data_IF_899681794586
#
_entry.id   IF_899681794586
#
_cell.length_a   1.000
_cell.length_b   1.000
_cell.length_c   1.000
_cell.angle_alpha   90.00
_cell.angle_beta   90.00
_cell.angle_gamma   90.00
#
_symmetry.space_group_name_H-M   'P 1'
#
loop_
_entity.id
_entity.type
_entity.pdbx_description
1 polymer ?
#
# COMPACT_ATOMS: atom_id res chain seq x y z
N UNK A 1 -32.35 22.24 37.68
CA UNK A 1 -32.41 23.12 36.99
C UNK A 1 -30.82 23.16 37.03
N UNK A 2 -30.24 23.05 35.35
CA UNK A 2 -30.59 22.84 34.62
C UNK A 2 -29.97 22.54 33.55
N UNK A 3 -30.66 21.74 32.13
CA UNK A 3 -30.01 21.22 31.28
C UNK A 3 -29.61 21.83 30.47
N UNK A 4 -28.11 21.74 29.70
CA UNK A 4 -27.34 22.27 28.81
C UNK A 4 -27.75 21.41 27.52
N UNK A 5 -28.71 22.15 26.93
CA UNK A 5 -28.90 21.63 25.14
C UNK A 5 -28.09 22.29 24.62
N UNK A 6 -26.90 22.10 24.09
CA UNK A 6 -26.50 22.21 22.90
C UNK A 6 -27.14 22.31 21.53
N UNK A 7 -27.80 23.26 21.10
CA UNK A 7 -28.37 23.35 19.71
C UNK A 7 -27.38 23.47 18.63
N UNK A 8 -26.97 22.52 17.91
CA UNK A 8 -26.52 22.67 16.52
C UNK A 8 -26.88 23.05 15.64
N UNK A 9 -27.10 24.49 14.92
CA UNK A 9 -27.18 24.77 13.92
C UNK A 9 -26.05 24.81 12.44
N UNK A 10 -26.72 24.08 11.68
CA UNK A 10 -26.18 24.34 10.43
C UNK A 10 -25.73 25.42 9.43
N UNK A 11 -24.95 25.93 9.61
CA UNK A 11 -24.33 26.67 8.41
C UNK A 11 -24.52 26.17 7.19
N UNK A 12 -25.50 26.82 6.39
CA UNK A 12 -25.62 26.48 5.37
C UNK A 12 -25.32 27.84 4.50
N UNK A 13 -23.84 27.77 4.10
CA UNK A 13 -23.76 28.70 2.71
C UNK A 13 -22.45 28.24 2.09
N UNK A 14 -22.64 27.24 0.83
CA UNK A 14 -21.73 27.27 -0.15
C UNK A 14 -22.47 27.30 -1.48
N UNK A 15 -21.99 28.09 -2.00
CA UNK A 15 -22.86 28.19 -3.97
C UNK A 15 -22.06 26.16 -4.35
N UNK A 16 -23.37 26.26 -4.90
CA UNK A 16 -23.01 24.88 -5.71
C UNK A 16 -21.74 25.46 -6.99
N UNK A 17 -20.83 25.00 -6.87
CA UNK A 17 -20.07 24.50 -7.98
C UNK A 17 -20.17 23.35 -8.49
N UNK A 18 -21.57 23.29 -9.38
CA UNK A 18 -21.95 22.11 -10.16
C UNK A 18 -21.01 21.98 -11.00
N UNK A 19 -20.09 20.88 -10.97
CA UNK A 19 -19.16 20.32 -11.98
C UNK A 19 -20.14 20.15 -12.80
N UNK A 20 -19.70 20.57 -14.29
CA UNK A 20 -19.91 20.46 -15.40
C UNK A 20 -20.02 18.80 -15.77
N UNK A 21 -21.54 18.29 -16.18
CA UNK A 21 -21.52 17.14 -16.97
C UNK A 21 -21.23 16.91 -18.41
N UNK A 22 -19.66 16.57 -17.99
CA UNK A 22 -18.34 16.42 -18.87
C UNK A 22 -17.76 15.12 -18.80
N UNK A 23 -17.05 15.70 -17.64
CA UNK A 23 -15.82 14.45 -17.11
C UNK A 23 -15.98 14.18 -15.99
N UNK A 24 -16.41 12.92 -16.29
CA UNK A 24 -16.49 11.93 -15.30
C UNK A 24 -15.32 11.08 -14.59
N UNK A 25 -15.15 10.91 -13.01
CA UNK A 25 -14.28 10.20 -12.44
C UNK A 25 -14.08 9.02 -13.25
N UNK A 26 -13.08 8.41 -13.32
CA UNK A 26 -13.01 6.88 -14.12
C UNK A 26 -11.93 6.40 -13.50
N UNK A 27 -12.28 4.91 -13.35
CA UNK A 27 -11.00 3.81 -12.65
C UNK A 27 -11.24 2.68 -14.21
N UNK A 28 -9.74 2.21 -14.10
CA UNK A 28 -9.44 1.28 -14.84
C UNK A 28 -8.36 0.16 -13.63
N UNK A 29 -8.53 -0.88 -13.89
CA UNK A 29 -7.78 -1.93 -13.67
C UNK A 29 -7.52 -3.08 -14.02
N UNK A 30 -6.32 -3.59 -13.56
CA UNK A 30 -5.66 -4.80 -14.24
C UNK A 30 -4.83 -5.75 -13.56
N UNK A 31 -4.36 -6.48 -13.71
CA UNK A 31 -3.39 -7.70 -13.01
C UNK A 31 -2.68 -8.19 -14.13
N UNK A 32 -1.56 -8.71 -13.27
CA UNK A 32 -0.13 -9.85 -14.06
C UNK A 32 0.26 -10.83 -13.22
N UNK A 33 0.35 -11.63 -13.44
CA UNK A 33 0.98 -12.65 -12.54
C UNK A 33 2.83 -12.41 -13.16
N UNK A 34 2.99 -12.45 -11.53
CA UNK A 34 5.08 -11.98 -11.99
C UNK A 34 6.03 -12.37 -11.31
N UNK A 35 5.20 -14.13 -11.00
CA UNK A 35 5.62 -15.17 -10.29
C UNK A 35 7.26 -15.47 -10.80
N UNK A 36 8.51 -15.25 -10.29
CA UNK A 36 9.64 -15.85 -10.69
C UNK A 36 9.60 -17.06 -11.03
N UNK A 37 11.08 -17.10 -12.37
CA UNK A 37 11.44 -18.25 -12.35
C UNK A 37 11.72 -18.84 -11.28
N UNK A 38 11.85 -20.40 -10.74
CA UNK A 38 12.85 -21.04 -9.66
C UNK A 38 14.67 -20.76 -9.69
N UNK A 39 14.60 -20.45 -10.63
CA UNK A 39 16.36 -19.73 -10.73
C UNK A 39 16.86 -18.10 -10.61
N UNK A 40 15.52 -17.51 -9.93
CA UNK A 40 16.16 -15.92 -9.57
C UNK A 40 15.51 -16.59 -7.93
N UNK A 41 17.12 -15.92 -7.22
CA UNK A 41 17.21 -16.00 -5.80
C UNK A 41 16.09 -15.30 -5.51
N UNK A 42 15.58 -15.79 -3.93
CA UNK A 42 15.04 -14.94 -3.11
C UNK A 42 15.62 -14.33 -2.26
N UNK A 43 15.17 -12.59 -1.50
CA UNK A 43 16.15 -12.15 -0.18
C UNK A 43 16.44 -13.15 1.00
N UNK A 44 17.82 -12.97 1.10
CA UNK A 44 17.71 -13.60 2.31
C UNK A 44 18.72 -12.46 3.17
N UNK A 45 18.32 -12.08 4.42
CA UNK A 45 19.69 -11.89 5.74
C UNK A 45 20.92 -13.15 5.50
N UNK A 46 21.75 -12.95 5.56
CA UNK A 46 23.08 -13.43 5.49
C UNK A 46 22.76 -14.79 6.77
N UNK A 47 23.06 -16.07 7.02
CA UNK A 47 23.46 -16.49 5.46
C UNK A 47 22.32 -17.00 4.92
N UNK A 48 21.09 -17.02 5.25
CA UNK A 48 19.79 -17.74 4.30
C UNK A 48 19.46 -17.58 3.06
N UNK A 49 20.37 -17.48 2.11
CA UNK A 49 20.05 -16.71 0.29
C UNK A 49 20.13 -17.97 -0.43
N UNK A 50 19.25 -18.06 -1.39
CA UNK A 50 18.92 -19.46 -2.04
C UNK A 50 18.02 -19.09 -3.23
N UNK A 51 18.14 -20.21 -3.92
CA UNK A 51 16.77 -20.45 -5.25
C UNK A 51 15.34 -21.08 -4.36
N UNK A 52 14.14 -20.12 -4.80
CA UNK A 52 12.84 -20.84 -4.46
C UNK A 52 13.39 -22.48 -4.59
N UNK A 53 12.60 -23.04 -3.93
CA UNK A 53 11.86 -24.59 -4.08
C UNK A 53 10.94 -25.00 -4.54
N UNK A 54 9.88 -24.11 -5.01
CA UNK A 54 8.92 -24.03 -5.50
C UNK A 54 7.91 -22.70 -5.03
N UNK A 55 6.63 -22.95 -5.33
CA UNK A 55 5.77 -21.75 -5.21
C UNK A 55 4.66 -22.19 -3.91
N UNK A 56 4.41 -21.35 -3.10
CA UNK A 56 3.54 -21.61 -2.43
C UNK A 56 1.84 -20.84 -3.07
N UNK A 57 2.03 -19.29 -2.85
CA UNK A 57 1.14 -19.01 -3.57
C UNK A 57 1.66 -17.93 -4.75
N UNK A 58 0.79 -17.60 -6.11
CA UNK A 58 1.55 -16.59 -6.93
C UNK A 58 1.97 -15.59 -6.53
N UNK A 59 2.89 -14.75 -7.18
CA UNK A 59 2.70 -13.21 -6.98
C UNK A 59 2.47 -12.37 -8.13
N UNK A 60 1.70 -11.14 -7.53
CA UNK A 60 1.25 -9.97 -8.81
C UNK A 60 1.37 -8.92 -8.64
N UNK A 61 1.31 -8.19 -10.07
CA UNK A 61 1.46 -7.17 -9.95
C UNK A 61 0.08 -6.59 -10.33
N UNK A 62 -0.57 -5.55 -9.53
CA UNK A 62 -2.02 -5.28 -9.93
C UNK A 62 -2.02 -3.49 -10.30
N UNK A 63 -2.56 -3.06 -11.22
CA UNK A 63 -2.48 -1.60 -11.81
C UNK A 63 -3.76 -1.53 -11.49
N UNK A 64 -3.95 -0.35 -11.30
CA UNK A 64 -5.13 1.04 -10.86
C UNK A 64 -4.71 2.19 -11.91
N UNK A 65 -5.85 3.05 -12.62
CA UNK A 65 -5.66 4.12 -13.04
C UNK A 65 -6.85 4.03 -12.78
N UNK A 66 -6.78 6.45 -12.11
CA UNK A 66 -7.60 6.84 -12.09
C UNK A 66 -7.43 7.72 -12.97
N UNK A 67 -8.79 8.74 -13.52
CA UNK A 67 -8.69 10.18 -13.95
C UNK A 67 -9.90 10.76 -13.87
N UNK A 68 -9.84 12.08 -13.83
CA UNK A 68 -10.40 12.97 -13.09
C UNK A 68 -11.18 13.75 -14.75
N UNK A 69 -10.40 13.53 -16.24
CA UNK A 69 -10.89 14.06 -17.28
C UNK A 69 -9.59 14.82 -17.84
N UNK A 70 -9.18 15.09 -17.24
CA UNK A 70 -8.00 16.07 -17.34
C UNK A 70 -6.64 15.40 -17.17
N UNK A 71 -5.97 14.80 -16.20
CA UNK A 71 -5.17 13.61 -15.91
C UNK A 71 -5.66 12.48 -15.55
N UNK A 72 -4.51 11.59 -16.21
CA UNK A 72 -4.08 10.46 -15.20
C UNK A 72 -3.51 9.77 -14.34
N UNK A 73 -3.38 8.93 -14.05
CA UNK A 73 -2.47 8.52 -12.37
C UNK A 73 -2.73 6.95 -12.30
N UNK A 74 -1.17 6.50 -12.97
CA UNK A 74 -1.40 5.15 -12.72
C UNK A 74 -0.54 4.91 -11.06
N UNK A 75 -1.67 3.88 -10.44
CA UNK A 75 -0.47 3.24 -8.84
C UNK A 75 -0.67 1.57 -9.69
N UNK A 76 0.47 0.89 -9.01
CA UNK A 76 0.91 -0.55 -9.24
C UNK A 76 1.77 -0.93 -8.03
N UNK A 77 1.19 -1.94 -7.45
CA UNK A 77 1.25 -2.51 -6.45
C UNK A 77 1.77 -3.79 -6.74
N UNK A 78 3.17 -4.13 -6.44
CA UNK A 78 4.00 -5.49 -7.07
C UNK A 78 4.10 -6.37 -5.48
N UNK A 79 4.13 -7.37 -5.58
CA UNK A 79 4.40 -8.68 -4.79
C UNK A 79 5.89 -8.83 -4.77
N UNK A 80 6.37 -8.24 -3.64
CA UNK A 80 7.81 -7.80 -3.67
C UNK A 80 8.37 -7.39 -2.59
N UNK A 81 9.83 -7.40 -2.10
CA UNK A 81 10.09 -6.76 -0.75
C UNK A 81 9.86 -5.29 -1.40
N UNK A 82 10.33 -4.91 -2.13
CA UNK A 82 10.92 -3.74 -2.65
C UNK A 82 11.39 -3.37 -4.10
N UNK A 83 11.79 -2.14 -4.53
CA UNK A 83 11.77 -2.10 -6.18
C UNK A 83 13.04 -1.11 -5.87
N UNK A 84 14.42 -1.28 -6.27
CA UNK A 84 15.43 -0.65 -6.40
C UNK A 84 15.40 -0.19 -7.88
N UNK A 85 15.77 1.23 -7.86
CA UNK A 85 16.40 2.00 -9.37
C UNK A 85 17.27 1.10 -9.52
N UNK A 86 18.60 0.81 -9.03
CA UNK A 86 20.07 -0.07 -8.96
C UNK A 86 19.41 -1.61 -9.25
N UNK A 87 18.52 -2.24 -9.26
CA UNK A 87 18.37 -3.10 -9.20
C UNK A 87 18.86 -4.39 -10.45
N UNK A 88 19.10 -3.78 -11.65
CA UNK A 88 19.76 -4.12 -13.26
C UNK A 88 20.76 -3.60 -13.42
N UNK A 89 21.25 -3.06 -12.08
CA UNK A 89 22.96 -2.54 -11.92
C UNK A 89 22.68 -1.32 -12.11
N UNK A 90 24.17 -0.76 -11.96
CA UNK A 90 24.36 0.96 -11.59
C UNK A 90 24.10 1.84 -12.62
N UNK A 91 23.99 1.49 -13.84
CA UNK A 91 23.73 2.01 -15.63
C UNK A 91 22.33 2.07 -15.49
N UNK A 92 21.25 1.52 -14.86
CA UNK A 92 19.97 1.20 -14.97
C UNK A 92 19.28 1.98 -14.32
N UNK A 93 18.36 2.47 -14.42
CA UNK A 93 17.20 2.88 -13.54
C UNK A 93 16.24 2.44 -13.89
N UNK A 94 15.86 0.94 -12.93
CA UNK A 94 14.55 0.22 -13.33
C UNK A 94 13.02 0.44 -13.64
N UNK A 95 13.41 1.48 -12.06
CA UNK A 95 11.79 2.62 -12.14
C UNK A 95 11.69 3.55 -13.24
N UNK A 96 12.67 4.61 -13.90
CA UNK A 96 12.40 5.32 -14.90
C UNK A 96 11.97 4.53 -15.96
N UNK A 97 12.48 3.12 -16.10
CA UNK A 97 12.45 2.38 -17.32
C UNK A 97 11.06 2.09 -17.47
N UNK A 98 10.61 1.32 -16.13
CA UNK A 98 8.90 0.97 -16.19
C UNK A 98 8.48 2.08 -16.64
N UNK A 99 8.50 3.05 -16.13
CA UNK A 99 7.69 4.51 -16.62
C UNK A 99 7.61 4.81 -18.04
N UNK A 100 8.51 4.78 -18.42
CA UNK A 100 8.88 5.42 -19.50
C UNK A 100 8.28 4.27 -20.57
N UNK A 101 8.61 2.96 -20.71
CA UNK A 101 7.93 1.74 -21.37
C UNK A 101 6.14 2.39 -20.82
N UNK A 102 6.11 2.11 -20.16
CA UNK A 102 3.77 2.43 -19.61
C UNK A 102 4.07 3.86 -20.37
N UNK A 103 4.31 4.69 -20.29
CA UNK A 103 4.30 6.17 -21.04
C UNK A 103 3.97 5.77 -22.49
N UNK A 104 4.78 5.22 -23.30
CA UNK A 104 4.95 4.67 -24.47
C UNK A 104 3.69 4.14 -25.03
N UNK A 105 3.60 3.07 -23.75
CA UNK A 105 2.10 2.32 -24.32
C UNK A 105 0.52 3.26 -24.42
N UNK A 106 0.45 4.12 -23.07
CA UNK A 106 -0.81 4.43 -22.80
C UNK A 106 -0.73 6.08 -22.71
N UNK A 107 0.36 6.54 -23.04
CA UNK A 107 0.68 8.60 -22.62
C UNK A 107 0.31 8.90 -21.17
N UNK A 108 0.17 8.07 -20.13
CA UNK A 108 0.49 8.31 -18.98
C UNK A 108 1.81 8.77 -18.86
N UNK A 109 1.93 10.16 -18.37
CA UNK A 109 3.03 10.94 -17.64
C UNK A 109 4.17 10.40 -16.83
N UNK A 110 5.27 9.93 -16.95
CA UNK A 110 6.28 8.74 -16.67
C UNK A 110 5.83 9.25 -14.67
N UNK A 111 5.77 10.79 -14.18
CA UNK A 111 5.81 11.69 -12.93
C UNK A 111 4.49 11.11 -12.20
N UNK A 112 3.53 10.57 -13.16
CA UNK A 112 2.17 10.33 -12.85
C UNK A 112 2.08 8.88 -12.26
N UNK A 113 2.68 8.15 -12.76
CA UNK A 113 3.34 6.62 -12.48
C UNK A 113 3.54 5.89 -11.24
N UNK A 114 3.12 5.85 -9.93
CA UNK A 114 3.46 5.47 -8.50
C UNK A 114 3.44 3.94 -8.76
N UNK A 115 4.79 3.58 -8.25
CA UNK A 115 5.07 1.72 -8.27
C UNK A 115 5.12 1.65 -6.45
N UNK A 116 4.68 0.93 -5.73
CA UNK A 116 4.56 0.33 -4.88
C UNK A 116 5.06 -1.13 -4.62
N UNK A 117 6.20 -1.61 -3.72
CA UNK A 117 6.45 -2.93 -3.36
C UNK A 117 5.31 -3.40 -1.96
N UNK A 118 4.29 -4.69 -1.78
CA UNK A 118 3.86 -5.05 -0.67
C UNK A 118 5.06 -5.13 0.75
N UNK A 119 5.99 -4.93 0.50
CA UNK A 119 7.21 -5.67 0.79
C UNK A 119 7.49 -6.78 1.16
N UNK A 120 6.66 -7.99 0.86
CA UNK A 120 6.87 -9.40 1.07
C UNK A 120 8.37 -9.49 0.76
N UNK A 121 8.41 -10.67 2.15
CA UNK A 121 9.97 -11.44 1.90
C UNK A 121 10.51 -12.65 1.49
N UNK A 122 9.48 -13.02 0.97
CA UNK A 122 9.31 -14.64 0.33
C UNK A 122 9.23 -14.38 -1.23
N UNK A 123 9.91 -13.06 -1.86
CA UNK A 123 9.79 -12.93 -3.29
C UNK A 123 11.50 -12.66 -3.94
N UNK A 124 11.56 -12.32 -5.16
CA UNK A 124 12.97 -12.15 -5.41
C UNK A 124 13.27 -10.65 -4.79
N UNK A 125 14.92 -10.56 -4.52
CA UNK A 125 15.38 -9.48 -3.86
C UNK A 125 15.40 -8.11 -5.00
N UNK A 126 14.38 -7.62 -5.24
CA UNK A 126 14.17 -6.38 -6.07
C UNK A 126 14.64 -4.95 -5.54
N UNK A 127 14.67 -5.96 -3.84
CA UNK A 127 15.29 -4.20 -3.10
C UNK A 127 16.61 -4.15 -3.10
N UNK A 128 17.52 -4.45 -4.15
CA UNK A 128 18.82 -4.77 -4.51
C UNK A 128 19.76 -4.44 -2.75
N UNK A 129 19.57 -5.49 -2.33
CA UNK A 129 20.28 -5.86 -0.91
C UNK A 129 21.29 -6.30 -1.37
N UNK A 130 21.19 -7.30 -2.51
CA UNK A 130 22.20 -7.84 -3.47
C UNK A 130 22.41 -7.79 -4.94
N UNK A 131 23.44 -8.20 -5.32
CA UNK A 131 23.75 -7.81 -6.94
C UNK A 131 22.73 -8.44 -7.56
N UNK A 132 21.55 -8.94 -7.52
CA UNK A 132 20.94 -9.83 -8.65
C UNK A 132 20.94 -9.94 -10.11
N UNK A 133 21.34 -8.63 -10.19
CA UNK A 133 21.81 -8.81 -11.90
C UNK A 133 22.93 -9.35 -11.50
N UNK A 134 23.86 -10.07 -11.41
CA UNK A 134 24.72 -11.02 -10.97
C UNK A 134 24.82 -12.79 -11.65
N UNK A 135 23.30 -12.64 -10.70
CA UNK A 135 22.69 -13.90 -11.45
C UNK A 135 22.50 -14.54 -12.47
N UNK A 136 23.20 -15.61 -13.13
CA UNK A 136 22.99 -15.94 -14.27
C UNK A 136 20.96 -16.03 -14.65
N UNK A 137 20.46 -15.17 -16.09
CA UNK A 137 18.91 -15.54 -16.52
C UNK A 137 18.44 -14.00 -15.53
N UNK A 138 18.85 -13.23 -14.47
CA UNK A 138 18.20 -12.26 -14.14
C UNK A 138 17.67 -11.28 -14.51
N UNK A 139 18.89 -10.94 -15.46
CA UNK A 139 18.94 -9.71 -16.44
C UNK A 139 17.59 -9.96 -17.22
N UNK A 140 17.71 -11.03 -18.36
CA UNK A 140 16.36 -11.20 -18.77
C UNK A 140 15.18 -11.64 -18.22
N UNK A 141 14.88 -11.81 -16.75
CA UNK A 141 13.64 -11.76 -15.95
C UNK A 141 13.53 -10.21 -15.47
N UNK A 142 14.63 -9.51 -15.25
CA UNK A 142 14.10 -8.39 -14.83
C UNK A 142 13.50 -7.35 -15.86
N UNK A 143 14.49 -7.85 -17.66
CA UNK A 143 13.37 -7.03 -18.46
C UNK A 143 12.09 -7.18 -18.76
N UNK A 144 12.17 -8.88 -18.73
CA UNK A 144 10.34 -9.07 -19.14
C UNK A 144 9.44 -8.76 -17.44
N UNK A 145 10.00 -8.46 -16.75
CA UNK A 145 9.21 -7.94 -15.32
C UNK A 145 8.97 -6.53 -16.02
N UNK A 146 9.60 -5.64 -15.87
CA UNK A 146 10.02 -4.45 -16.78
C UNK A 146 8.47 -4.62 -17.90
N UNK A 147 8.57 -5.44 -19.14
CA UNK A 147 7.30 -5.03 -19.67
C UNK A 147 6.25 -5.51 -19.23
N UNK A 148 6.25 -6.57 -17.80
CA UNK A 148 4.92 -6.61 -17.32
C UNK A 148 4.03 -5.58 -16.69
N UNK A 149 5.48 -5.48 -16.17
CA UNK A 149 4.46 -3.88 -15.06
C UNK A 149 4.46 -2.62 -16.15
N UNK A 150 5.07 -2.52 -17.30
CA UNK A 150 4.67 -1.33 -18.22
C UNK A 150 2.98 -1.93 -18.98
N UNK A 151 2.69 -3.13 -19.47
CA UNK A 151 1.83 -3.43 -19.56
C UNK A 151 0.67 -3.79 -18.89
N UNK A 152 0.77 -4.05 -17.26
CA UNK A 152 -0.55 -3.97 -16.50
C UNK A 152 -0.50 -2.76 -16.43
N UNK A 153 -0.07 -1.70 -16.18
CA UNK A 153 -0.67 -0.03 -16.92
C UNK A 153 -1.27 0.20 -18.06
N UNK A 154 -0.99 -0.18 -19.28
CA UNK A 154 -1.43 -0.03 -20.16
C UNK A 154 -3.11 -0.87 -20.40
N UNK A 155 -3.44 -2.21 -19.76
CA UNK A 155 -4.17 -2.73 -19.74
C UNK A 155 -4.91 -2.09 -18.90
N UNK A 156 -4.75 -1.46 -17.33
CA UNK A 156 -5.61 -1.16 -16.66
C UNK A 156 -6.20 0.28 -17.40
N UNK A 157 -5.37 1.44 -17.71
CA UNK A 157 -5.62 2.45 -18.67
C UNK A 157 -7.08 1.96 -19.85
N UNK A 158 -6.89 1.18 -20.36
CA UNK A 158 -7.66 0.89 -21.37
C UNK A 158 -9.05 0.02 -21.01
N UNK A 159 -8.73 -0.44 -19.31
CA UNK A 159 -9.86 -0.48 -19.01
C UNK A 159 -10.71 0.14 -18.11
N UNK A 160 -10.18 1.34 -18.61
CA UNK A 160 -11.26 2.83 -17.84
C UNK A 160 -12.28 2.82 -17.73
N UNK A 161 -13.19 3.04 -16.91
CA UNK A 161 -14.72 3.36 -17.62
C UNK A 161 -15.15 4.34 -15.72
N UNK A 162 -16.15 5.15 -16.13
CA UNK A 162 -16.79 5.62 -14.75
C UNK A 162 -17.19 4.95 -13.75
N UNK A 163 -16.81 5.97 -12.84
CA UNK A 163 -16.93 5.28 -11.07
C UNK A 163 -17.35 6.43 -10.06
N UNK A 164 -16.95 5.83 -9.07
CA UNK A 164 -16.86 6.73 -8.03
C UNK A 164 -15.73 5.57 -6.37
N UNK A 165 -15.80 6.81 -6.46
CA UNK A 165 -14.62 6.31 -4.78
C UNK A 165 -15.12 6.86 -3.56
N UNK A 166 -15.30 5.31 -2.61
CA UNK A 166 -15.59 5.43 -1.03
C UNK A 166 -14.05 5.23 -0.37
N UNK A 167 -14.96 5.87 0.40
CA UNK A 167 -13.75 6.04 1.35
C UNK A 167 -14.00 5.29 2.95
N UNK A 168 -13.45 4.36 3.72
CA UNK A 168 -13.22 3.70 4.72
C UNK A 168 -12.29 3.17 6.08
N UNK A 169 -12.31 3.96 6.90
CA UNK A 169 -11.17 3.50 7.79
C UNK A 169 -11.47 2.48 9.26
N UNK A 170 -11.21 1.55 9.11
CA UNK A 170 -11.10 0.13 10.38
C UNK A 170 -9.96 0.50 11.20
N UNK A 171 -9.99 -0.55 12.07
CA UNK A 171 -8.94 -1.47 12.99
C UNK A 171 -9.01 -2.73 13.06
N UNK A 172 -7.74 -3.18 12.91
CA UNK A 172 -7.15 -4.79 12.87
C UNK A 172 -5.99 -4.52 13.67
N UNK A 173 -6.38 -4.53 15.43
CA UNK A 173 -5.70 -4.92 16.69
C UNK A 173 -4.99 -6.23 16.49
N UNK A 174 -3.81 -6.65 17.05
CA UNK A 174 -3.02 -7.61 17.29
C UNK A 174 -2.54 -8.71 15.86
N UNK A 175 -2.95 -7.90 14.79
CA UNK A 175 -1.84 -8.39 13.80
C UNK A 175 -0.37 -7.82 13.79
N UNK A 176 -0.40 -6.74 14.03
CA UNK A 176 1.04 -5.84 13.94
C UNK A 176 1.80 -5.92 15.77
N UNK A 177 2.53 -5.21 15.48
CA UNK A 177 3.63 -4.90 17.14
C UNK A 177 4.44 -4.50 16.96
N UNK A 178 5.43 -3.79 17.83
CA UNK A 178 6.19 -2.92 18.20
C UNK A 178 7.54 -4.19 18.18
N UNK A 179 8.29 -4.03 16.97
CA UNK A 179 9.99 -4.14 16.71
C UNK A 179 10.30 -4.35 17.77
N UNK A 180 10.11 -2.76 18.31
CA UNK A 180 11.30 -2.63 19.73
C UNK A 180 10.69 -1.98 21.00
N UNK A 181 11.17 -2.42 21.92
CA UNK A 181 10.09 -2.15 23.30
C UNK A 181 10.61 -1.76 24.22
N UNK A 182 10.31 -0.57 25.42
CA UNK A 182 11.56 -0.28 26.47
C UNK A 182 10.79 -1.36 27.70
N UNK A 183 11.76 -1.80 28.11
CA UNK A 183 11.27 -2.48 29.76
C UNK A 183 11.39 -1.84 30.73
N UNK A 184 10.59 -1.58 31.95
CA UNK A 184 10.99 -0.68 33.13
C UNK A 184 12.19 -0.70 33.87
N UNK A 185 13.02 -1.61 33.18
CA UNK A 185 14.75 -1.50 33.53
C UNK A 185 15.29 -0.12 32.91
N UNK A 186 14.28 0.18 31.97
CA UNK A 186 15.22 1.40 31.15
C UNK A 186 15.62 0.46 29.43
N UNK A 187 15.87 -0.31 29.46
CA UNK A 187 16.66 -1.00 28.14
C UNK A 187 15.61 -1.21 26.95
N UNK A 188 16.11 -1.22 25.99
CA UNK A 188 15.15 -1.73 24.83
C UNK A 188 15.58 -3.21 24.36
N UNK A 189 14.51 -3.82 24.15
CA UNK A 189 14.20 -5.18 23.90
C UNK A 189 13.75 -5.15 22.24
N UNK A 190 14.41 -5.82 21.70
CA UNK A 190 13.65 -6.66 20.08
C UNK A 190 12.21 -7.40 20.40
N UNK A 191 11.72 -7.43 19.95
CA UNK A 191 10.02 -8.32 19.83
C UNK A 191 10.37 -9.75 20.22
N UNK A 192 11.44 -10.23 20.01
CA UNK A 192 11.38 -12.20 20.05
C UNK A 192 12.36 -12.07 21.38
N UNK A 193 12.52 -11.19 21.86
CA UNK A 193 13.66 -11.12 23.12
C UNK A 193 13.36 -10.25 24.66
N UNK A 194 11.85 -10.33 24.38
CA UNK A 194 10.80 -9.25 25.21
C UNK A 194 10.88 -9.79 26.64
N UNK A 195 10.89 -9.13 27.65
CA UNK A 195 10.58 -9.70 28.53
C UNK A 195 8.84 -9.75 28.81
N UNK A 196 8.75 -10.20 30.50
CA UNK A 196 7.05 -10.48 30.27
C UNK A 196 7.05 -9.22 30.26
N UNK A 197 5.23 -9.56 29.91
CA UNK A 197 4.56 -7.95 30.10
C UNK A 197 4.02 -6.85 30.88
N UNK A 198 4.68 -7.38 32.26
CA UNK A 198 4.55 -6.49 33.74
C UNK A 198 5.43 -5.82 33.37
N UNK A 199 7.04 -6.33 33.03
CA UNK A 199 8.18 -5.65 33.08
C UNK A 199 8.48 -4.64 31.32
N UNK A 200 7.65 -4.38 31.13
CA UNK A 200 7.22 -3.69 29.42
C UNK A 200 6.78 -2.14 30.07
N UNK A 201 7.89 -1.00 29.92
CA UNK A 201 7.35 0.26 30.20
C UNK A 201 6.59 0.85 28.83
N UNK A 202 6.99 0.54 27.42
CA UNK A 202 6.44 0.68 26.75
C UNK A 202 6.55 -0.32 25.67
N UNK A 203 5.61 -0.52 24.38
CA UNK A 203 5.67 -1.16 23.45
C UNK A 203 6.01 -1.14 21.85
N UNK A 204 6.40 0.00 22.18
CA UNK A 204 6.90 0.93 20.82
C UNK A 204 5.78 1.37 19.71
N UNK A 205 5.99 1.69 18.91
CA UNK A 205 5.45 1.99 17.66
C UNK A 205 4.65 0.68 17.04
N UNK A 206 3.01 1.08 17.04
CA UNK A 206 2.22 -0.15 16.08
C UNK A 206 1.09 0.88 15.45
N UNK A 207 0.35 0.46 14.40
CA UNK A 207 -0.21 1.31 13.97
C UNK A 207 -1.43 0.72 13.08
N UNK A 208 -2.33 -0.04 14.26
CA UNK A 208 -3.65 -0.95 13.90
C UNK A 208 -4.69 -0.30 12.99
N UNK A 209 -4.78 0.88 12.23
CA UNK A 209 -5.50 1.96 11.61
C UNK A 209 -5.46 0.42 9.83
N UNK A 210 -6.71 0.55 9.36
CA UNK A 210 -6.82 0.11 7.98
C UNK A 210 -7.93 1.54 7.33
N UNK A 211 -7.13 1.70 6.18
CA UNK A 211 -7.73 2.71 5.39
C UNK A 211 -7.92 1.93 4.33
N UNK A 212 -9.27 2.29 3.52
CA UNK A 212 -9.58 1.43 2.72
C UNK A 212 -10.52 2.39 1.27
N UNK A 213 -9.80 2.30 0.46
CA UNK A 213 -10.41 3.06 -0.59
C UNK A 213 -11.49 2.07 -1.65
N UNK A 214 -12.51 2.31 -2.08
CA UNK A 214 -13.07 1.25 -2.71
C UNK A 214 -13.74 1.92 -3.80
N UNK A 215 -13.40 1.76 -5.11
CA UNK A 215 -13.81 1.92 -6.53
C UNK A 215 -15.08 1.28 -7.19
N UNK A 216 -15.98 1.71 -7.67
CA UNK A 216 -17.41 1.29 -7.78
C UNK A 216 -17.65 1.75 -8.90
N UNK A 217 -18.22 1.02 -9.63
CA UNK A 217 -18.87 1.30 -11.40
C UNK A 217 -19.71 2.09 -10.76
N UNK A 218 -20.32 2.77 -12.28
CA UNK A 218 -21.63 3.84 -12.07
C UNK A 218 -22.85 2.50 -12.18
N UNK A 219 -23.13 1.42 -12.39
CA UNK A 219 -24.09 0.65 -12.41
C UNK A 219 -23.56 -0.59 -10.97
N UNK A 220 -23.08 -0.08 -10.22
CA UNK A 220 -22.81 -0.39 -8.85
C UNK A 220 -21.43 -2.08 -8.85
N UNK A 221 -21.13 -2.06 -9.48
CA UNK A 221 -20.25 -3.15 -9.94
C UNK A 221 -19.29 -2.52 -9.07
N UNK A 222 -18.93 -3.63 -8.08
CA UNK A 222 -17.08 -3.00 -7.67
C UNK A 222 -15.80 -3.52 -8.57
N UNK A 223 -15.04 -2.35 -8.97
CA UNK A 223 -14.00 -1.84 -9.74
C UNK A 223 -12.63 -2.82 -9.08
N UNK A 224 -12.63 -2.04 -8.30
CA UNK A 224 -11.10 -2.10 -7.48
C UNK A 224 -10.97 -2.25 -5.68
N UNK A 225 -10.47 -2.32 -4.98
CA UNK A 225 -10.05 -2.39 -3.36
C UNK A 225 -8.53 -1.42 -3.26
N UNK A 226 -8.65 -0.73 -2.85
CA UNK A 226 -6.80 0.18 -2.30
C UNK A 226 -7.21 -0.50 -1.14
N UNK A 227 -6.15 -0.84 -0.39
CA UNK A 227 -6.25 -0.47 1.32
C UNK A 227 -5.14 -0.42 1.84
N UNK A 228 -4.90 0.10 2.90
CA UNK A 228 -3.32 0.39 3.54
C UNK A 228 -3.31 -0.30 5.36
N UNK A 229 -2.25 -0.91 5.59
CA UNK A 229 -2.00 -1.20 6.88
C UNK A 229 -0.44 -1.04 6.99
N UNK A 230 0.06 -1.10 8.44
CA UNK A 230 1.54 -0.59 8.46
C UNK A 230 1.81 -1.91 9.66
N UNK A 231 2.51 -3.05 8.83
CA UNK A 231 3.05 -4.36 9.30
C UNK A 231 4.22 -4.93 8.06
N UNK A 232 5.09 -5.01 8.79
CA UNK A 232 5.94 -6.18 7.71
C UNK A 232 5.56 -7.45 7.51
N UNK A 233 5.61 -7.77 5.67
CA UNK A 233 5.07 -8.61 5.51
C UNK A 233 6.11 -9.86 6.09
N UNK A 234 6.35 -10.23 7.33
CA UNK A 234 7.89 -11.27 7.52
C UNK A 234 6.43 -12.46 8.07
N UNK A 235 5.79 -12.72 8.01
CA UNK A 235 5.14 -13.87 8.90
C UNK A 235 5.82 -15.11 8.46
N UNK A 236 6.20 -15.12 6.74
CA UNK A 236 7.16 -16.38 5.71
C UNK A 236 8.29 -15.66 5.44
N UNK A 237 9.27 -14.97 6.17
CA UNK A 237 10.27 -14.07 5.75
C UNK A 237 11.06 -15.45 5.41
N UNK A 238 11.90 -15.60 4.39
CA UNK A 238 12.87 -16.17 3.68
C UNK A 238 12.65 -18.26 3.48
N UNK A 239 11.46 -17.91 2.97
CA UNK A 239 11.32 -19.16 3.26
C UNK A 239 11.53 -19.43 1.76
N UNK A 240 11.76 -21.30 2.13
CA UNK A 240 11.82 -22.16 0.85
C UNK A 240 10.91 -21.39 -0.98
N UNK A 241 9.73 -21.62 -0.28
CA UNK A 241 8.39 -21.08 -1.44
C UNK A 241 8.52 -19.78 -1.53
N UNK A 242 7.59 -19.14 -2.94
CA UNK A 242 7.47 -17.98 -3.17
C UNK A 242 6.21 -18.03 -2.44
N UNK A 243 6.09 -16.66 -1.92
CA UNK A 243 4.85 -16.02 -1.30
C UNK A 243 4.70 -14.89 -0.79
N UNK A 244 3.31 -14.27 -1.45
CA UNK A 244 2.91 -13.03 -1.58
C UNK A 244 2.33 -12.18 0.25
N UNK A 245 2.87 -13.61 1.21
CA UNK A 245 2.89 -13.39 2.50
C UNK A 245 1.35 -13.02 2.91
N UNK A 246 0.81 -12.42 4.08
CA UNK A 246 -0.43 -12.22 4.67
C UNK A 246 -1.24 -11.05 3.76
N UNK A 247 -0.64 -10.04 3.20
CA UNK A 247 -1.06 -9.15 2.01
C UNK A 247 -2.18 -9.49 0.61
N UNK A 248 -1.21 -11.15 0.35
CA UNK A 248 -1.66 -11.52 -0.49
C UNK A 248 -2.97 -12.71 -0.20
N UNK A 249 -3.08 -13.06 1.11
CA UNK A 249 -3.96 -13.73 1.37
C UNK A 249 -5.44 -12.77 1.34
N UNK A 250 -4.81 -11.50 2.10
CA UNK A 250 -5.77 -10.29 2.78
C UNK A 250 -6.19 -10.17 1.19
N UNK A 251 -5.60 -9.71 0.02
CA UNK A 251 -6.16 -9.07 -0.81
C UNK A 251 -6.86 -10.42 -2.03
N UNK A 252 -6.67 -12.07 -1.96
CA UNK A 252 -7.29 -12.88 -2.41
C UNK A 252 -8.81 -12.95 -1.64
N UNK A 253 -8.93 -12.92 -0.31
CA UNK A 253 -10.34 -12.72 0.78
C UNK A 253 -11.07 -11.74 -0.10
N UNK A 254 -10.45 -10.30 -0.16
CA UNK A 254 -11.36 -9.37 -0.54
C UNK A 254 -11.81 -9.67 -1.63
N UNK A 255 -11.06 -9.92 -2.73
CA UNK A 255 -11.25 -10.00 -4.35
C UNK A 255 -12.46 -10.93 -3.73
N UNK A 256 -12.33 -12.31 -3.23
CA UNK A 256 -13.10 -13.25 -3.51
C UNK A 256 -14.77 -12.93 -3.34
N UNK A 257 -14.52 -11.98 -1.76
CA UNK A 257 -16.19 -12.18 -1.10
C UNK A 257 -16.33 -10.75 -1.72
N UNK A 258 -15.95 -10.06 -2.53
CA UNK A 258 -16.45 -8.64 -2.75
C UNK A 258 -16.53 -8.78 -4.21
N UNK A 259 -16.38 -9.38 -5.06
CA UNK A 259 -16.05 -9.25 -6.45
C UNK A 259 -15.65 -8.48 -7.42
N UNK A 260 -14.43 -7.79 -6.78
CA UNK A 260 -13.69 -6.60 -7.23
C UNK A 260 -12.60 -7.25 -8.03
N UNK A 261 -12.46 -6.25 -9.37
CA UNK A 261 -11.57 -6.77 -10.43
C UNK A 261 -10.29 -6.88 -10.28
N UNK A 262 -10.06 -6.31 -8.95
CA UNK A 262 -8.69 -5.95 -8.31
C UNK A 262 -8.52 -5.33 -6.78
N UNK A 263 -7.76 -6.14 -5.95
CA UNK A 263 -7.67 -6.13 -4.49
C UNK A 263 -5.82 -5.51 -4.18
N UNK A 264 -6.04 -4.55 -3.96
CA UNK A 264 -4.17 -4.00 -3.47
C UNK A 264 -3.75 -3.19 -2.60
N UNK A 265 -2.44 -4.16 -1.89
CA UNK A 265 -2.44 -3.66 -0.47
C UNK A 265 -1.14 -2.53 -1.09
N UNK A 266 -1.82 -1.45 -0.32
CA UNK A 266 -0.25 -0.43 0.17
C UNK A 266 0.37 -0.19 1.55
N UNK A 267 1.65 -0.52 1.48
CA UNK A 267 2.54 -0.79 2.84
C UNK A 267 2.33 0.67 3.70
N UNK A 268 2.11 1.06 4.83
CA UNK A 268 2.37 2.00 5.64
C UNK A 268 3.79 2.28 5.79
N UNK A 269 4.14 3.20 7.19
CA UNK A 269 5.10 3.46 7.54
C UNK A 269 5.72 2.26 8.71
N UNK A 270 5.47 0.37 7.95
CA UNK A 270 6.10 -0.51 8.63
C UNK A 270 7.43 -0.94 9.19
N UNK A 271 8.27 0.08 9.18
CA UNK A 271 10.46 0.20 9.48
C UNK A 271 9.78 0.00 11.16
N UNK A 272 9.14 -0.02 11.70
CA UNK A 272 9.32 -0.04 13.20
C UNK A 272 7.84 -1.53 13.59
N UNK A 273 7.01 -2.13 12.80
CA UNK A 273 6.35 -3.25 13.45
C UNK A 273 6.83 -4.15 12.32
N UNK A 274 6.71 -5.55 12.87
CA UNK A 274 6.25 -6.71 12.75
C UNK A 274 4.65 -7.50 13.32
N UNK A 275 4.85 -8.52 12.88
CA UNK A 275 3.57 -9.69 13.14
C UNK A 275 3.46 -10.13 14.50
N UNK A 276 2.73 -10.11 15.17
CA UNK A 276 2.60 -10.54 16.36
C UNK A 276 3.68 -11.60 17.01
N UNK A 277 2.73 -12.61 15.80
CA UNK A 277 3.68 -14.46 15.69
C UNK A 277 5.08 -13.93 15.52
N UNK A 278 6.17 -14.45 15.49
CA UNK A 278 7.23 -14.83 14.90
C UNK A 278 7.20 -16.22 14.17
N UNK A 279 6.47 -16.34 13.25
CA UNK A 279 6.58 -17.64 12.48
C UNK A 279 7.37 -18.09 11.55
N UNK A 280 7.15 -19.16 10.52
CA UNK A 280 7.16 -19.24 9.67
C UNK A 280 6.40 -20.17 9.21
N UNK A 281 5.07 -20.47 9.43
CA UNK A 281 3.72 -21.32 9.27
C UNK A 281 3.12 -20.50 8.22
N UNK A 282 2.27 -20.87 6.97
CA UNK A 282 1.11 -20.58 6.24
C UNK A 282 0.04 -20.60 6.83
N UNK A 283 0.05 -21.19 7.92
CA UNK A 283 -1.74 -21.26 8.77
C UNK A 283 -1.26 -19.68 9.60
N UNK A 284 -0.27 -19.10 9.82
CA UNK A 284 -0.54 -18.19 10.48
C UNK A 284 -0.40 -16.61 9.18
N UNK A 285 0.00 -16.98 8.23
CA UNK A 285 -0.27 -15.88 6.74
C UNK A 285 -1.81 -16.18 6.68
N UNK A 286 -2.32 -17.06 6.71
CA UNK A 286 -4.05 -17.37 6.41
C UNK A 286 -4.75 -16.73 7.75
N UNK A 287 -3.84 -16.40 9.13
CA UNK A 287 -4.67 -15.97 10.29
C UNK A 287 -4.20 -14.47 9.77
N UNK A 288 -3.22 -13.73 9.76
CA UNK A 288 -3.43 -12.58 9.24
C UNK A 288 -3.82 -12.08 8.41
N UNK A 289 -4.04 -12.33 7.27
CA UNK A 289 -4.52 -12.62 6.13
C UNK A 289 -6.12 -12.16 5.75
N UNK A 290 -6.84 -13.12 6.57
CA UNK A 290 -8.35 -12.87 6.93
C UNK A 290 -8.86 -12.05 8.15
N UNK A 291 -7.89 -11.78 9.02
CA UNK A 291 -8.03 -10.29 9.91
C UNK A 291 -8.07 -9.34 9.13
N UNK A 292 -7.00 -8.82 8.52
CA UNK A 292 -6.69 -7.71 7.59
C UNK A 292 -7.97 -7.81 6.08
N UNK A 293 -7.80 -8.87 5.61
CA UNK A 293 -8.67 -9.16 4.64
C UNK A 293 -10.53 -8.42 5.27
N UNK A 294 -10.78 -9.28 6.31
CA UNK A 294 -12.13 -9.28 6.91
C UNK A 294 -12.25 -8.16 7.27
N UNK A 295 -11.60 -7.41 8.17
CA UNK A 295 -11.92 -5.62 8.30
C UNK A 295 -12.00 -5.17 7.12
N UNK A 296 -11.42 -5.10 5.84
CA UNK A 296 -11.24 -4.42 4.77
C UNK A 296 -12.90 -4.83 3.92
N UNK A 297 -13.46 -6.10 3.65
CA UNK A 297 -14.43 -6.35 3.68
C UNK A 297 -15.88 -5.95 4.55
N UNK A 298 -15.85 -5.70 5.94
CA UNK A 298 -16.59 -4.80 6.73
C UNK A 298 -16.68 -3.31 6.27
N UNK A 299 -15.50 -2.98 5.81
CA UNK A 299 -15.33 -1.76 5.60
C UNK A 299 -16.07 -1.66 3.89
N UNK A 300 -16.13 -1.97 3.38
CA UNK A 300 -16.80 -2.26 1.90
C UNK A 300 -18.11 -2.80 2.03
N UNK A 301 -18.51 -3.68 2.62
CA UNK A 301 -19.96 -3.53 2.86
C UNK A 301 -20.70 -2.55 3.72
N UNK A 302 -19.94 -1.96 4.41
CA UNK A 302 -20.58 -0.28 4.88
C UNK A 302 -20.90 0.60 4.43
N UNK A 303 -19.73 0.58 3.25
CA UNK A 303 -19.52 1.43 2.18
C UNK A 303 -21.19 1.71 1.13
N UNK A 304 -21.39 0.29 0.67
CA UNK A 304 -22.38 -0.13 -0.20
C UNK A 304 -23.59 -0.04 0.52
N UNK A 305 -23.95 0.43 1.84
CA UNK A 305 -25.23 0.97 2.22
C UNK A 305 -25.70 1.88 1.52
N UNK A 306 -27.01 1.72 1.02
CA UNK A 306 -28.09 3.01 -0.12
C UNK A 306 -27.85 4.23 0.65
N UNK A 307 -27.79 4.83 2.23
CA UNK A 307 -27.61 5.83 2.89
C UNK A 307 -26.34 6.33 2.74
N UNK A 308 -25.34 5.29 2.09
CA UNK A 308 -23.36 6.19 2.61
C UNK A 308 -23.64 7.55 2.04
N UNK A 309 -23.24 8.27 2.89
CA UNK A 309 -22.90 9.87 2.24
C UNK A 309 -21.76 9.95 1.43
N UNK A 310 -22.25 10.87 0.09
CA UNK A 310 -21.96 10.93 -1.08
C UNK A 310 -21.50 12.66 -0.75
N UNK A 311 -19.74 12.77 -0.44
CA UNK A 311 -19.36 14.27 -0.62
C UNK A 311 -18.77 14.45 -1.99
N UNK A 312 -18.51 15.91 -2.48
CA UNK A 312 -17.57 16.05 -3.54
C UNK A 312 -16.53 16.24 -2.69
N UNK A 313 -15.75 15.57 -2.92
CA UNK A 313 -14.15 15.80 -1.88
C UNK A 313 -13.46 16.17 -3.06
N UNK A 314 -12.16 16.91 -3.11
CA UNK A 314 -10.66 16.94 -3.83
C UNK A 314 -10.17 16.36 -3.23
N UNK A 315 -9.25 15.96 -3.79
CA UNK A 315 -8.39 14.74 -3.65
C UNK A 315 -7.30 15.47 -4.27
N UNK A 316 -6.25 15.47 -3.82
CA UNK A 316 -5.26 15.92 -3.92
C UNK A 316 -3.64 15.36 -3.49
N UNK A 317 -3.07 14.85 -4.56
CA UNK A 317 -1.98 13.94 -4.38
C UNK A 317 -0.70 14.64 -4.65
N UNK A 318 0.45 15.02 -3.36
CA UNK A 318 1.61 15.64 -3.42
C UNK A 318 2.76 14.54 -3.20
N UNK A 319 4.05 14.73 -4.16
CA UNK A 319 5.16 14.15 -4.16
C UNK A 319 5.83 14.69 -2.95
N UNK A 320 6.02 14.35 -1.84
CA UNK A 320 7.20 15.11 -0.94
C UNK A 320 8.68 14.09 -1.12
N UNK A 321 9.89 14.85 -1.60
CA UNK A 321 11.03 14.18 -1.64
C UNK A 321 11.83 14.65 0.06
N UNK A 322 11.46 13.60 0.86
CA UNK A 322 12.09 14.04 2.17
C UNK A 322 13.99 13.49 1.99
N UNK A 323 14.13 14.90 2.37
CA UNK A 323 16.00 14.75 2.80
C UNK A 323 16.44 13.47 3.82
N UNK A 324 17.66 13.02 3.50
CA UNK A 324 17.96 12.12 4.67
C UNK A 324 18.35 12.86 6.09
N UNK A 325 18.59 14.57 6.10
CA UNK A 325 18.29 15.22 7.53
C UNK A 325 17.34 15.23 8.11
N UNK A 326 16.56 15.75 6.88
CA UNK A 326 14.98 16.00 7.81
C UNK A 326 13.89 14.81 8.44
N UNK A 327 14.52 13.04 7.95
CA UNK A 327 14.40 12.14 8.68
C UNK A 327 15.07 11.77 9.77
N UNK A 328 16.24 12.44 10.21
CA UNK A 328 17.50 12.00 11.59
C UNK A 328 16.99 13.22 12.24
N UNK A 329 16.34 14.29 11.59
CA UNK A 329 16.17 15.98 12.46
C UNK A 329 14.94 15.28 13.65
N UNK A 330 13.63 14.73 12.43
CA UNK A 330 12.42 14.33 12.68
C UNK A 330 12.32 13.27 14.33
N UNK A 331 13.60 12.28 14.28
CA UNK A 331 14.04 11.19 15.10
C UNK A 331 14.34 11.98 16.42
N UNK A 332 14.99 12.77 16.13
CA UNK A 332 15.84 13.77 17.87
C UNK A 332 15.15 14.42 18.09
N UNK A 333 14.08 14.90 17.90
CA UNK A 333 12.90 16.04 18.38
C UNK A 333 11.57 15.50 19.06
N UNK A 334 11.12 14.16 18.40
CA UNK A 334 9.95 13.71 18.82
C UNK A 334 8.97 14.50 18.62
N UNK A 335 9.25 15.34 17.33
CA UNK A 335 7.53 16.04 16.61
C UNK A 335 7.00 15.34 15.97
N UNK A 336 5.96 14.90 16.03
CA UNK A 336 4.99 13.84 15.34
C UNK A 336 4.59 15.48 13.93
N UNK A 337 4.99 14.48 12.34
CA UNK A 337 4.76 14.94 11.07
C UNK A 337 3.14 14.96 11.29
N UNK A 338 2.48 15.57 12.08
CA UNK A 338 0.70 15.94 11.88
C UNK A 338 0.25 17.65 12.36
N UNK A 339 -0.27 18.09 10.83
CA UNK A 339 -1.22 18.94 10.57
C UNK A 339 0.39 19.90 10.35
N UNK A 340 0.00 20.86 8.83
CA UNK A 340 0.52 22.72 8.97
C UNK A 340 -0.84 23.10 9.14
N UNK A 341 -0.59 24.45 9.51
CA UNK A 341 -1.97 25.30 10.50
C UNK A 341 -2.88 25.54 8.48
N UNK A 342 -4.17 25.06 9.00
CA UNK A 342 -4.96 25.66 8.11
C UNK A 342 -4.59 27.59 7.61
N UNK A 343 -4.86 27.94 6.66
CA UNK A 343 -4.84 29.31 6.41
C UNK A 343 -5.97 29.71 6.36
N UNK A 344 -5.61 31.21 7.59
CA UNK A 344 -6.66 31.50 8.28
C UNK A 344 -7.25 32.42 7.02
N UNK A 345 -8.89 33.17 7.36
CA UNK A 345 -9.10 33.83 5.92
C UNK A 345 -8.65 35.12 5.87
N UNK A 346 -8.33 35.47 4.30
CA UNK A 346 -7.77 36.54 4.40
C UNK A 346 -8.85 37.66 4.05
N UNK A 347 -8.87 38.48 4.88
CA UNK A 347 -9.66 39.96 4.94
C UNK A 347 -8.86 40.58 4.26
N UNK A 348 -9.58 41.19 3.03
CA UNK A 348 -9.31 42.32 2.56
C UNK A 348 -8.78 43.59 2.80
N UNK A 349 -8.15 44.30 2.50
CA UNK A 349 -7.97 45.91 2.42
C UNK A 349 -8.36 47.01 3.73
N UNK A 350 -7.82 47.55 4.16
CA UNK A 350 -7.98 49.04 4.08
C UNK A 350 -6.59 49.83 5.03
N UNK A 351 -6.38 50.88 4.50
CA UNK A 351 -5.43 52.24 4.91
C UNK A 351 -3.93 51.78 5.47
#
# INVERSE_FOLDING_TARGET
>A
MNARQTTTEPICNLQSAICKPGEAFSVGVARVDVTPPLTIPHLAIAPRHGFFKGVHDPLFAKAIVVGDGERRVALVTVDSIGIARRVAGLERDFIAEVRWCAHEQCGIGPEDIMLCATHAHSTPDLGGFRSLAQHPGAMAWLDALRDQLASVIAMADRATGPARLKVGRGTVAGLGAGRRLRGTDGRLYYWRDRPPNDEIADWGISDDEVVVLSFERLDGAPAAVLFHFMCHPTTVQVNPLVSADFPGVAAALIEQVTGCEGAMFIQGACGATVPVRLTTDFDDVGRYGHMLGGEVVKQVARMSAPDCPCEQVRVECAVRQLSTTTVLSANVLGEGLLTPPLPGPTGLLES
#
